data_IF_188733614862
#
_entry.id   IF_188733614862
#
_cell.length_a   1.000
_cell.length_b   1.000
_cell.length_c   1.000
_cell.angle_alpha   90.00
_cell.angle_beta   90.00
_cell.angle_gamma   90.00
#
_symmetry.space_group_name_H-M   'P 1'
#
loop_
_entity.id
_entity.type
_entity.pdbx_description
1 polymer ?
#
# COMPACT_ATOMS: atom_id res chain seq x y z
N UNK A 1 -15.94 -14.66 -10.34
CA UNK A 1 -14.98 -14.10 -9.61
C UNK A 1 -14.77 -13.16 -9.11
N UNK A 2 -14.89 -12.74 -7.78
CA UNK A 2 -14.34 -11.27 -6.76
C UNK A 2 -12.70 -10.81 -6.91
N UNK A 3 -12.27 -10.25 -7.41
CA UNK A 3 -11.47 -9.55 -7.45
C UNK A 3 -11.24 -7.97 -6.77
N UNK A 4 -9.97 -7.93 -6.22
CA UNK A 4 -9.91 -6.76 -5.01
C UNK A 4 -9.70 -5.83 -5.92
N UNK A 5 -8.95 -5.47 -6.86
CA UNK A 5 -8.87 -4.99 -7.39
C UNK A 5 -8.30 -4.64 -8.95
N UNK A 6 -9.08 -4.15 -9.94
CA UNK A 6 -8.59 -4.20 -11.33
C UNK A 6 -7.97 -2.40 -11.90
N UNK A 7 -6.88 -2.41 -12.32
CA UNK A 7 -6.44 -1.49 -12.75
C UNK A 7 -6.02 -1.68 -14.28
N UNK A 8 -6.12 -0.81 -14.94
CA UNK A 8 -5.40 -0.53 -15.95
C UNK A 8 -4.46 0.83 -16.64
N UNK A 9 -3.41 0.28 -17.30
CA UNK A 9 -2.34 1.54 -18.10
C UNK A 9 -2.24 0.99 -18.95
N UNK A 10 -2.43 1.92 -20.02
CA UNK A 10 -1.92 1.57 -21.27
C UNK A 10 -2.74 0.20 -22.01
N UNK A 11 -2.08 -0.60 -22.47
CA UNK A 11 -2.59 -1.98 -23.30
C UNK A 11 -2.52 -2.98 -21.82
N UNK A 12 -1.95 -2.43 -20.46
CA UNK A 12 -1.82 -4.05 -20.04
C UNK A 12 -3.54 -3.46 -18.50
N UNK A 13 -3.76 -4.58 -18.48
CA UNK A 13 -4.57 -4.72 -16.92
C UNK A 13 -4.09 -5.32 -16.30
N UNK A 14 -4.43 -5.19 -14.95
CA UNK A 14 -3.85 -5.68 -13.51
C UNK A 14 -4.91 -6.06 -12.94
N UNK A 15 -4.70 -7.30 -12.81
CA UNK A 15 -5.77 -8.02 -11.63
C UNK A 15 -4.52 -8.68 -10.03
N UNK A 16 -5.51 -7.73 -9.07
CA UNK A 16 -4.79 -7.70 -7.92
C UNK A 16 -5.61 -8.31 -6.81
N UNK A 17 -5.41 -9.15 -6.06
CA UNK A 17 -5.41 -9.65 -4.78
C UNK A 17 -4.73 -9.24 -3.92
N UNK A 18 -5.23 -8.70 -2.83
CA UNK A 18 -4.39 -8.10 -1.85
C UNK A 18 -4.84 -8.62 -0.48
N UNK A 19 -3.75 -9.21 0.19
CA UNK A 19 -3.41 -10.33 1.31
C UNK A 19 -3.31 -9.56 2.55
N UNK A 20 -4.25 -8.72 3.44
CA UNK A 20 -3.63 -8.15 4.56
C UNK A 20 -3.85 -9.14 5.78
N UNK A 21 -3.01 -8.98 6.31
CA UNK A 21 -2.37 -9.59 8.04
C UNK A 21 -2.43 -8.75 9.16
N UNK A 22 -3.51 -8.90 9.72
CA UNK A 22 -3.25 -7.51 11.22
C UNK A 22 -1.94 -7.99 11.93
N UNK A 23 -2.08 -9.18 12.21
CA UNK A 23 -0.99 -9.54 13.32
C UNK A 23 0.50 -9.18 12.44
N UNK A 24 1.45 -8.70 12.90
CA UNK A 24 2.42 -8.48 12.38
C UNK A 24 3.48 -9.78 12.84
N UNK A 25 4.01 -9.76 11.75
CA UNK A 25 5.23 -11.15 11.53
C UNK A 25 4.69 -12.10 10.93
N UNK A 26 3.38 -12.24 10.53
CA UNK A 26 2.33 -12.95 9.38
C UNK A 26 3.32 -13.36 8.37
N UNK A 27 3.53 -14.47 8.18
CA UNK A 27 4.45 -14.52 6.70
C UNK A 27 2.91 -15.40 5.58
N UNK A 28 2.98 -14.46 4.29
CA UNK A 28 2.45 -14.95 3.40
C UNK A 28 2.91 -16.79 3.04
N UNK A 29 2.69 -17.58 3.22
CA UNK A 29 3.21 -18.55 2.76
C UNK A 29 2.38 -19.03 1.30
N UNK A 30 3.55 -20.46 0.81
CA UNK A 30 2.88 -20.48 -0.67
C UNK A 30 1.35 -21.06 -1.04
N UNK A 31 0.72 -21.58 -0.15
CA UNK A 31 -0.46 -21.42 -0.31
C UNK A 31 -1.52 -20.74 -0.73
N UNK A 32 -1.12 -19.21 -0.40
CA UNK A 32 -1.44 -17.88 -0.97
C UNK A 32 -1.59 -17.44 -2.36
N UNK A 33 0.04 -17.48 -2.81
CA UNK A 33 0.37 -17.81 -3.98
C UNK A 33 -0.21 -18.54 -5.13
N UNK A 34 -0.70 -19.96 -4.44
CA UNK A 34 -1.53 -20.97 -5.57
C UNK A 34 -2.61 -20.39 -5.51
N UNK A 35 -3.42 -20.48 -4.95
CA UNK A 35 -4.94 -20.01 -4.63
C UNK A 35 -5.02 -18.75 -5.84
N UNK A 36 -4.27 -17.72 -5.71
CA UNK A 36 -3.82 -16.95 -6.64
C UNK A 36 -3.71 -16.88 -8.00
N UNK A 37 -3.04 -17.78 -8.24
CA UNK A 37 -2.76 -18.54 -9.34
C UNK A 37 -3.88 -19.04 -10.01
N UNK A 38 -4.77 -20.10 -9.42
CA UNK A 38 -5.64 -20.71 -9.87
C UNK A 38 -6.89 -20.00 -10.17
N UNK A 39 -7.14 -18.96 -9.20
CA UNK A 39 -8.05 -18.22 -9.80
C UNK A 39 -7.79 -17.11 -10.96
N UNK A 40 -6.80 -16.90 -11.29
CA UNK A 40 -6.16 -15.95 -12.46
C UNK A 40 -6.52 -16.93 -13.67
N UNK A 41 -5.91 -18.00 -13.50
CA UNK A 41 -5.81 -18.59 -14.60
C UNK A 41 -7.49 -18.66 -15.40
N UNK A 42 -8.54 -18.95 -14.29
CA UNK A 42 -10.15 -18.56 -14.32
C UNK A 42 -10.49 -17.34 -14.94
N UNK A 43 -9.58 -16.52 -14.70
CA UNK A 43 -10.19 -14.61 -15.40
C UNK A 43 -9.91 -15.05 -15.99
N UNK A 44 -8.18 -15.10 -16.24
CA UNK A 44 -7.49 -14.98 -17.73
C UNK A 44 -8.34 -16.02 -19.13
N UNK A 45 -8.50 -17.10 -18.65
CA UNK A 45 -9.61 -17.70 -19.74
C UNK A 45 -10.64 -16.88 -20.07
N UNK A 46 -11.50 -16.35 -18.90
CA UNK A 46 -12.36 -15.56 -19.40
C UNK A 46 -12.68 -14.21 -20.25
N UNK A 47 -11.36 -13.77 -19.62
CA UNK A 47 -11.19 -12.39 -20.10
C UNK A 47 -10.67 -12.61 -21.85
N UNK A 48 -9.74 -13.76 -22.04
CA UNK A 48 -9.44 -13.90 -23.18
C UNK A 48 -10.59 -14.19 -24.36
N UNK A 49 -11.84 -14.84 -23.81
CA UNK A 49 -13.21 -15.08 -24.47
C UNK A 49 -13.93 -13.79 -24.92
N UNK A 50 -13.76 -12.43 -23.89
CA UNK A 50 -14.75 -11.38 -23.87
C UNK A 50 -14.11 -10.21 -24.83
N UNK A 51 -12.62 -10.50 -25.04
CA UNK A 51 -12.07 -9.30 -25.32
C UNK A 51 -10.72 -9.92 -26.46
N UNK A 52 -10.94 -8.87 -27.73
CA UNK A 52 -9.75 -8.62 -29.00
C UNK A 52 -8.71 -9.33 -28.43
N UNK A 53 -8.01 -10.07 -29.11
CA UNK A 53 -6.71 -10.37 -29.02
C UNK A 53 -5.92 -9.01 -28.92
N UNK A 54 -6.20 -7.91 -29.30
CA UNK A 54 -5.12 -6.48 -29.43
C UNK A 54 -5.70 -5.54 -28.07
N UNK A 55 -6.25 -6.41 -27.34
CA UNK A 55 -7.14 -5.90 -26.38
C UNK A 55 -5.88 -5.89 -24.73
N UNK A 56 -4.50 -6.42 -25.43
CA UNK A 56 -3.30 -6.26 -24.43
C UNK A 56 -3.66 -7.77 -23.33
N UNK A 57 -2.34 -6.96 -22.66
CA UNK A 57 -2.12 -8.64 -21.75
C UNK A 57 -3.16 -8.19 -20.39
N UNK A 58 -3.23 -9.48 -19.46
CA UNK A 58 -3.85 -9.46 -18.12
C UNK A 58 -2.96 -9.69 -17.33
N UNK A 59 -2.44 -8.94 -16.09
CA UNK A 59 -1.35 -9.19 -15.15
C UNK A 59 -1.76 -9.58 -13.71
N UNK A 60 -1.66 -10.87 -13.15
CA UNK A 60 -1.74 -11.20 -11.72
C UNK A 60 -0.83 -10.56 -10.88
N UNK A 61 -1.57 -9.71 -9.70
CA UNK A 61 -0.91 -9.31 -8.98
C UNK A 61 -1.18 -9.70 -7.11
N UNK A 62 -0.27 -10.25 -6.52
CA UNK A 62 -1.00 -10.45 -5.28
C UNK A 62 0.02 -9.22 -4.14
N UNK A 63 -0.87 -8.74 -3.75
CA UNK A 63 0.10 -7.62 -2.46
C UNK A 63 -0.10 -8.07 -1.01
N UNK A 64 0.94 -7.50 -0.08
CA UNK A 64 0.79 -7.89 1.05
C UNK A 64 1.12 -7.00 1.72
N UNK A 65 0.62 -6.52 3.18
CA UNK A 65 1.38 -5.93 4.18
C UNK A 65 2.60 -6.21 4.66
N UNK A 66 2.57 -7.58 4.50
CA UNK A 66 3.47 -8.39 5.45
C UNK A 66 4.67 -8.86 4.30
N UNK A 67 5.32 -9.82 4.67
CA UNK A 67 6.79 -10.84 3.95
C UNK A 67 5.60 -12.07 3.46
N UNK A 68 6.77 -12.87 2.22
CA UNK A 68 6.33 -13.54 1.40
C UNK A 68 7.15 -14.39 1.83
N UNK A 69 6.79 -16.22 2.37
CA UNK A 69 7.97 -17.12 2.08
C UNK A 69 8.78 -17.29 1.33
N UNK A 70 10.34 -17.91 1.25
CA UNK A 70 11.10 -17.92 -0.14
C UNK A 70 10.31 -18.76 -0.86
N UNK A 71 9.18 -20.08 -0.79
CA UNK A 71 8.39 -20.95 -1.38
C UNK A 71 7.74 -20.09 -2.33
N UNK A 72 6.90 -19.24 -1.25
CA UNK A 72 6.19 -18.37 -2.16
C UNK A 72 6.48 -17.30 -3.30
N UNK A 73 7.72 -16.91 -3.15
CA UNK A 73 8.72 -16.18 -3.66
C UNK A 73 8.52 -16.90 -5.14
N UNK A 74 9.73 -18.10 -4.92
CA UNK A 74 9.66 -18.82 -6.13
C UNK A 74 9.24 -19.49 -6.60
N UNK A 75 7.87 -19.66 -6.12
CA UNK A 75 6.23 -20.22 -6.77
C UNK A 75 6.04 -19.64 -7.48
N UNK A 76 5.52 -18.17 -7.51
CA UNK A 76 5.11 -17.00 -7.92
C UNK A 76 5.94 -16.30 -9.50
N UNK A 77 7.07 -16.14 -8.90
CA UNK A 77 8.30 -15.78 -10.67
C UNK A 77 8.26 -17.28 -10.91
N UNK A 78 7.98 -18.56 -10.86
CA UNK A 78 7.70 -19.80 -12.00
C UNK A 78 6.41 -19.72 -12.69
N UNK A 79 5.15 -18.99 -11.79
CA UNK A 79 4.10 -19.11 -12.58
C UNK A 79 3.56 -17.63 -13.27
N UNK A 80 4.47 -16.38 -13.06
CA UNK A 80 4.07 -15.13 -13.52
C UNK A 80 3.53 -14.34 -12.27
N UNK A 81 3.38 -14.77 -11.94
CA UNK A 81 2.66 -13.86 -10.56
C UNK A 81 3.28 -12.91 -10.00
N UNK A 82 3.05 -11.66 -10.27
CA UNK A 82 4.20 -10.38 -9.70
C UNK A 82 3.75 -10.08 -8.47
N UNK A 83 4.79 -9.91 -7.07
CA UNK A 83 4.71 -10.05 -5.81
C UNK A 83 4.80 -8.65 -5.55
N UNK A 84 3.95 -8.00 -4.49
CA UNK A 84 4.06 -6.87 -4.12
C UNK A 84 4.24 -7.17 -2.50
N UNK A 85 5.55 -7.35 -1.54
CA UNK A 85 5.12 -7.24 0.05
C UNK A 85 5.94 -5.82 0.76
N UNK A 86 5.94 -5.80 1.85
CA UNK A 86 6.29 -4.56 2.60
C UNK A 86 7.97 -4.16 2.87
N UNK A 87 8.67 -5.19 2.06
CA UNK A 87 10.23 -5.42 1.88
C UNK A 87 10.50 -6.23 0.41
N UNK A 88 9.48 -6.59 -0.18
CA UNK A 88 9.88 -6.76 -1.52
C UNK A 88 9.22 -6.78 -2.58
N UNK A 89 9.58 -6.54 -4.01
CA UNK A 89 10.89 -6.27 -4.01
C UNK A 89 12.15 -5.73 -3.71
N UNK A 90 12.55 -5.98 -3.20
CA UNK A 90 14.11 -5.36 -2.00
C UNK A 90 14.06 -4.32 -2.69
N UNK A 91 14.25 -3.19 -2.22
CA UNK A 91 14.75 -1.57 -2.73
C UNK A 91 13.09 -0.87 -3.66
N UNK A 92 12.12 -1.80 -3.73
CA UNK A 92 11.08 -1.60 -4.73
C UNK A 92 9.64 -2.07 -3.88
N UNK A 93 9.52 -2.26 -2.24
CA UNK A 93 8.46 -2.76 -1.68
C UNK A 93 7.49 -1.53 -1.65
N UNK A 94 6.88 -2.00 -0.73
CA UNK A 94 5.16 -1.20 -0.39
C UNK A 94 5.76 -0.14 0.26
N UNK A 95 7.07 -0.24 1.31
CA UNK A 95 6.94 0.70 2.65
C UNK A 95 8.13 1.42 1.32
N UNK A 96 8.87 1.15 0.23
CA UNK A 96 9.70 2.17 -0.31
C UNK A 96 9.03 2.72 -1.79
N UNK A 97 7.95 2.09 -2.00
CA UNK A 97 6.85 2.87 -2.94
C UNK A 97 6.30 3.79 -1.87
N UNK A 98 5.65 3.84 -0.57
CA UNK A 98 5.06 4.50 0.24
C UNK A 98 5.53 5.55 0.78
N UNK A 99 7.09 5.21 0.82
CA UNK A 99 8.29 6.62 1.16
C UNK A 99 8.47 7.51 0.23
N UNK A 100 8.62 6.44 -1.18
CA UNK A 100 8.91 7.70 -2.49
C UNK A 100 7.66 8.37 -2.82
N UNK A 101 6.15 7.92 -2.69
CA UNK A 101 4.70 8.59 -2.96
C UNK A 101 4.48 9.70 -2.01
N UNK A 102 4.78 9.39 -0.82
CA UNK A 102 4.59 10.45 0.33
C UNK A 102 3.53 9.82 0.77
N UNK A 103 2.80 8.60 0.80
CA UNK A 103 1.34 7.92 1.05
C UNK A 103 1.53 7.35 2.23
N UNK A 104 2.07 8.52 3.46
CA UNK A 104 1.37 8.46 4.66
C UNK A 104 0.20 8.43 5.03
N UNK A 105 -1.14 7.79 5.89
CA UNK A 105 -1.61 7.78 5.87
C UNK A 105 -1.82 8.29 7.13
N UNK A 106 -2.98 9.38 7.47
CA UNK A 106 -2.68 10.08 8.95
C UNK A 106 -2.83 9.21 10.20
N UNK A 107 -3.23 7.79 9.89
CA UNK A 107 -3.28 7.05 11.21
C UNK A 107 -1.94 6.67 11.58
N UNK A 108 -0.63 7.16 11.26
CA UNK A 108 0.48 6.97 11.26
C UNK A 108 0.93 8.35 12.04
N UNK A 109 0.11 9.13 12.10
CA UNK A 109 1.05 10.57 13.19
C UNK A 109 0.30 10.13 14.57
N UNK A 110 1.44 10.15 15.29
CA UNK A 110 1.82 9.80 16.93
C UNK A 110 1.13 10.88 17.40
N UNK A 111 0.91 12.38 16.91
CA UNK A 111 0.38 13.35 18.07
C UNK A 111 -1.04 13.28 17.85
N UNK A 112 -1.91 13.01 16.83
CA UNK A 112 -3.36 12.30 16.85
C UNK A 112 -3.89 11.14 18.03
N UNK A 113 -4.55 11.30 18.58
CA UNK A 113 -5.59 10.72 19.20
C UNK A 113 -6.41 9.83 17.87
N UNK A 114 -6.55 8.59 18.90
CA UNK A 114 -7.66 7.94 17.69
C UNK A 114 -8.48 8.29 17.55
N UNK A 115 -9.80 9.13 17.95
CA UNK A 115 -10.56 10.07 18.11
C UNK A 115 -10.24 10.97 16.95
N UNK A 116 -9.36 11.74 16.70
CA UNK A 116 -8.86 12.30 15.87
C UNK A 116 -8.96 11.48 14.28
N UNK A 117 -7.98 11.32 14.85
CA UNK A 117 -8.45 10.08 13.47
C UNK A 117 -9.21 9.72 13.08
N UNK A 118 -10.08 8.89 13.69
CA UNK A 118 -11.60 8.47 13.11
C UNK A 118 -11.75 10.11 12.49
N UNK A 119 -12.37 11.01 13.28
CA UNK A 119 -12.81 12.46 12.29
C UNK A 119 -12.66 12.78 11.50
N UNK A 120 -11.04 12.31 11.34
CA UNK A 120 -10.19 13.08 9.86
C UNK A 120 -10.28 11.82 8.56
N UNK A 121 -10.62 10.86 9.12
CA UNK A 121 -11.15 9.54 8.01
C UNK A 121 -12.58 9.70 7.66
N UNK A 122 -13.53 9.96 8.87
CA UNK A 122 -15.02 10.34 8.24
C UNK A 122 -15.03 11.49 7.24
N UNK A 123 -13.98 12.64 7.24
CA UNK A 123 -14.00 13.42 6.21
C UNK A 123 -13.61 13.54 5.12
N UNK A 124 -13.33 11.77 5.05
CA UNK A 124 -12.23 11.65 3.67
C UNK A 124 -10.69 12.19 3.79
N UNK A 125 -10.46 12.44 4.64
CA UNK A 125 -8.41 12.74 5.22
C UNK A 125 -7.82 11.51 5.15
N UNK A 126 -7.60 11.51 4.50
CA UNK A 126 -6.53 9.57 4.84
C UNK A 126 -5.20 10.11 4.63
N UNK A 127 -4.42 10.96 3.96
CA UNK A 127 -3.23 10.91 3.72
C UNK A 127 -2.42 12.49 4.71
N UNK A 128 -1.52 11.97 4.65
CA UNK A 128 -0.87 12.99 5.95
C UNK A 128 0.02 14.30 4.39
N UNK A 129 -0.14 13.99 3.56
CA UNK A 129 -0.20 15.38 2.29
C UNK A 129 -1.55 15.68 2.11
N UNK A 130 -2.45 15.28 2.04
CA UNK A 130 -3.73 16.26 2.27
C UNK A 130 -4.68 16.79 3.12
N UNK A 131 -3.51 16.66 4.58
CA UNK A 131 -3.46 17.18 5.35
C UNK A 131 -2.89 18.70 5.54
N UNK A 132 -1.52 18.47 4.80
CA UNK A 132 -0.63 19.37 4.47
C UNK A 132 -1.67 20.79 3.55
N UNK A 133 -1.82 20.16 2.85
CA UNK A 133 -2.44 20.68 1.53
C UNK A 133 -4.09 21.88 1.88
N UNK A 134 -4.56 21.10 2.94
CA UNK A 134 -5.66 21.45 3.53
C UNK A 134 -6.01 21.87 5.17
N UNK A 135 -5.22 22.64 5.66
CA UNK A 135 -4.89 22.66 7.05
C UNK A 135 -6.02 22.93 8.44
N UNK A 136 -6.85 23.52 7.27
CA UNK A 136 -8.48 23.11 8.20
C UNK A 136 -9.40 22.29 7.88
N UNK A 137 -8.72 21.17 7.61
CA UNK A 137 -9.25 19.85 7.77
C UNK A 137 -9.08 19.70 9.61
N UNK A 138 -7.81 20.09 10.01
CA UNK A 138 -7.94 20.19 11.79
C UNK A 138 -8.64 20.90 12.00
N UNK A 139 -9.35 22.11 12.23
CA UNK A 139 -10.12 22.94 12.71
C UNK A 139 -11.35 22.24 12.55
N UNK A 140 -11.88 21.72 11.78
CA UNK A 140 -13.15 21.06 11.50
C UNK A 140 -13.03 19.87 12.32
N UNK A 141 -12.01 18.91 12.25
CA UNK A 141 -12.00 17.95 13.26
C UNK A 141 -11.97 18.03 14.35
N UNK A 142 -11.81 19.65 15.02
CA UNK A 142 -12.19 19.85 16.62
C UNK A 142 -11.07 20.38 16.90
N UNK A 143 -10.04 20.37 16.70
CA UNK A 143 -8.80 20.45 17.64
C UNK A 143 -8.53 22.12 17.52
N UNK A 144 -7.98 22.25 18.64
CA UNK A 144 -7.51 23.49 18.95
C UNK A 144 -5.97 23.70 18.17
N UNK A 145 -6.02 25.43 17.69
CA UNK A 145 -4.97 25.82 17.15
C UNK A 145 -3.57 25.23 17.28
N UNK A 146 -3.27 25.24 18.91
CA UNK A 146 -2.21 24.55 19.55
C UNK A 146 -1.79 23.32 19.28
N UNK A 147 -2.89 22.48 18.80
CA UNK A 147 -2.96 20.80 18.49
C UNK A 147 -2.83 20.66 17.19
N UNK A 148 -3.21 21.69 16.72
CA UNK A 148 -2.92 21.67 14.86
C UNK A 148 -1.69 22.27 14.41
N UNK A 149 -0.91 23.00 14.96
CA UNK A 149 0.42 22.92 14.73
C UNK A 149 1.38 21.92 15.14
N UNK A 150 0.86 21.44 15.98
CA UNK A 150 2.28 19.83 16.38
C UNK A 150 1.82 18.83 15.24
N UNK A 151 0.24 18.49 14.84
CA UNK A 151 0.11 17.41 13.75
C UNK A 151 0.58 18.17 12.65
N UNK A 152 0.58 19.33 12.32
CA UNK A 152 1.08 19.94 11.40
C UNK A 152 2.46 19.49 11.31
N UNK A 153 3.21 19.82 12.42
CA UNK A 153 5.08 19.72 12.10
C UNK A 153 4.96 18.50 11.90
N UNK A 154 4.36 17.58 12.63
CA UNK A 154 4.74 16.39 12.38
C UNK A 154 4.51 15.63 10.69
N UNK A 155 3.45 15.73 10.36
CA UNK A 155 2.85 15.65 8.51
C UNK A 155 4.01 16.39 7.68
N UNK A 156 4.38 17.77 7.94
CA UNK A 156 5.31 18.22 6.77
C UNK A 156 6.29 17.35 6.98
N UNK A 157 6.86 17.32 8.05
CA UNK A 157 8.41 16.42 8.60
C UNK A 157 7.93 15.07 7.54
N UNK A 158 6.89 14.47 7.93
CA UNK A 158 6.57 12.80 7.21
C UNK A 158 6.76 13.50 5.59
N UNK A 159 6.41 14.45 5.09
CA UNK A 159 5.62 14.54 3.60
C UNK A 159 7.09 15.31 2.87
N UNK A 160 8.08 15.93 3.67
CA UNK A 160 9.54 16.25 3.44
C UNK A 160 9.95 15.33 3.19
N UNK A 161 10.75 14.45 3.81
CA UNK A 161 11.96 13.66 3.75
C UNK A 161 11.69 12.47 1.99
N UNK A 162 10.66 13.23 1.96
CA UNK A 162 10.19 12.51 0.17
C UNK A 162 11.01 13.51 -1.03
N UNK A 163 11.73 14.86 -0.03
CA UNK A 163 12.40 15.32 -1.09
C UNK A 163 13.93 15.39 -0.55
N UNK A 164 14.33 14.64 0.42
CA UNK A 164 16.04 14.27 0.47
C UNK A 164 15.89 12.82 1.12
N UNK A 165 15.88 11.97 -0.02
CA UNK A 165 16.43 10.50 -0.19
C UNK A 165 17.49 9.84 0.36
N UNK A 166 18.48 10.94 1.05
CA UNK A 166 19.82 10.89 1.16
C UNK A 166 20.30 10.51 2.89
N UNK A 167 18.87 10.35 3.35
CA UNK A 167 19.22 10.34 5.51
C UNK A 167 18.25 8.85 5.54
N UNK A 168 19.56 7.87 5.37
CA UNK A 168 19.23 6.97 6.19
C UNK A 168 18.97 7.35 7.90
N UNK A 169 18.08 6.98 8.41
CA UNK A 169 17.36 6.55 9.50
C UNK A 169 18.33 5.35 10.53
N UNK A 170 19.46 5.86 11.36
CA UNK A 170 20.14 5.34 11.73
C UNK A 170 19.41 4.74 12.99
N UNK A 171 18.21 3.73 12.97
CA UNK A 171 17.65 2.81 14.13
C UNK A 171 18.44 2.23 14.98
N UNK A 172 19.22 3.21 15.80
CA UNK A 172 19.91 2.31 17.25
C UNK A 172 18.59 1.32 17.73
N UNK A 173 18.85 0.28 17.35
CA UNK A 173 18.41 -0.80 18.79
C UNK A 173 18.87 -0.88 19.72
N UNK A 174 18.64 -0.18 21.25
CA UNK A 174 18.57 -0.37 21.99
C UNK A 174 17.87 -1.65 22.42
N UNK A 175 19.27 -2.75 23.27
CA UNK A 175 18.74 -3.74 23.74
C UNK A 175 17.75 -3.71 24.53
#
# INVERSE_FOLDING_TARGET
HEVDVVAAKNVATYIIECKYHQQRGTICDVKIPLYVVSRFKDIEQQWKLSHEPSAGQCEPWLITNTRFSTDAIKYALCMGLHLLSWDFPTGKGLKDIIDKAGLYPVTCLTTLSRHEKQKLLERAVVLCKTLVEHPVSLEVAGLSPARSALVMAEAQHLCKEIINPGRVRNTTLIN
#
